data_IF_095949867740
#
_entry.id   IF_095949867740
#
_cell.length_a   1.000
_cell.length_b   1.000
_cell.length_c   1.000
_cell.angle_alpha   90.00
_cell.angle_beta   90.00
_cell.angle_gamma   90.00
#
_symmetry.space_group_name_H-M   'P 1'
#
loop_
_entity.id
_entity.type
_entity.pdbx_description
1 polymer ?
#
# COMPACT_ATOMS: atom_id res chain seq x y z
N UNK A 1 -42.86 -29.82 -25.52
CA UNK A 1 -41.75 -29.08 -26.11
C UNK A 1 -41.27 -27.76 -24.86
N UNK A 2 -41.25 -28.04 -23.42
CA UNK A 2 -40.61 -27.17 -22.97
C UNK A 2 -39.39 -26.02 -22.92
N UNK A 3 -39.62 -25.24 -22.86
CA UNK A 3 -38.28 -24.06 -22.51
C UNK A 3 -39.20 -22.98 -21.67
N UNK A 4 -38.34 -22.64 -20.76
CA UNK A 4 -38.28 -21.92 -19.76
C UNK A 4 -37.83 -20.30 -20.58
N UNK A 5 -38.95 -19.10 -19.86
CA UNK A 5 -38.53 -17.83 -19.98
C UNK A 5 -37.38 -17.76 -18.71
N UNK A 6 -36.25 -18.01 -18.87
CA UNK A 6 -35.33 -16.98 -17.89
C UNK A 6 -34.45 -16.06 -18.11
N UNK A 7 -35.47 -14.58 -17.36
CA UNK A 7 -35.02 -13.53 -17.62
C UNK A 7 -32.82 -13.29 -17.23
N UNK A 8 -32.48 -13.06 -17.70
CA UNK A 8 -31.34 -12.63 -17.64
C UNK A 8 -31.09 -11.70 -16.42
N UNK A 9 -30.55 -12.16 -14.87
CA UNK A 9 -30.53 -11.20 -14.06
C UNK A 9 -29.05 -10.91 -14.42
N UNK A 10 -28.86 -9.48 -14.27
CA UNK A 10 -27.72 -8.49 -13.94
C UNK A 10 -27.10 -9.44 -13.32
N UNK A 11 -26.17 -10.01 -13.37
CA UNK A 11 -25.02 -10.59 -11.91
C UNK A 11 -24.11 -9.05 -11.67
N UNK A 12 -24.47 -8.00 -11.04
CA UNK A 12 -24.24 -7.05 -10.37
C UNK A 12 -23.22 -7.83 -9.43
N UNK A 13 -22.30 -8.29 -9.65
CA UNK A 13 -20.98 -8.41 -9.13
C UNK A 13 -20.51 -7.32 -7.75
N UNK A 14 -21.97 -7.04 -6.90
CA UNK A 14 -22.04 -6.25 -6.05
C UNK A 14 -20.00 -6.74 -4.95
N UNK A 15 -19.00 -6.32 -5.54
CA UNK A 15 -18.24 -5.56 -4.64
C UNK A 15 -18.77 -4.76 -3.21
N UNK A 16 -18.47 -5.08 -1.76
CA UNK A 16 -18.65 -3.86 -1.42
C UNK A 16 -18.33 -2.51 -1.54
N UNK A 17 -18.68 -1.60 -2.21
CA UNK A 17 -18.97 -0.48 -1.96
C UNK A 17 -20.42 -0.13 -2.06
N UNK A 18 -20.83 -0.15 -0.46
CA UNK A 18 -21.95 0.20 0.19
C UNK A 18 -21.75 1.86 0.42
N UNK A 19 -22.37 2.85 -0.36
CA UNK A 19 -22.22 3.82 0.20
C UNK A 19 -22.94 4.49 1.31
N UNK A 20 -22.07 3.78 2.55
CA UNK A 20 -22.38 4.33 3.61
C UNK A 20 -21.06 4.87 4.74
N UNK A 21 -20.86 5.87 4.92
CA UNK A 21 -20.30 6.38 6.45
C UNK A 21 -18.85 6.05 6.59
N UNK A 22 -18.23 4.83 6.05
CA UNK A 22 -17.07 4.19 6.08
C UNK A 22 -15.60 4.88 5.20
N UNK A 23 -15.77 6.03 5.59
CA UNK A 23 -14.49 6.48 4.82
C UNK A 23 -13.46 5.45 4.41
N UNK A 24 -12.94 5.23 3.55
CA UNK A 24 -11.50 4.53 2.99
C UNK A 24 -10.30 5.61 3.81
N UNK A 25 -9.16 5.52 4.47
CA UNK A 25 -8.52 6.01 5.13
C UNK A 25 -7.73 6.76 4.36
N UNK A 26 -7.97 6.72 2.98
CA UNK A 26 -7.57 7.84 1.88
C UNK A 26 -7.58 9.43 2.37
N UNK A 27 -7.96 10.11 3.26
CA UNK A 27 -7.88 11.48 3.41
C UNK A 27 -6.36 11.62 3.22
N UNK A 28 -5.76 11.45 2.45
CA UNK A 28 -4.96 12.28 1.88
C UNK A 28 -5.35 13.20 0.26
N UNK A 29 -5.35 14.66 0.39
CA UNK A 29 -5.36 15.15 -0.80
C UNK A 29 -4.88 14.95 -2.10
N UNK A 30 -5.77 14.86 -3.10
CA UNK A 30 -5.49 13.80 -4.04
C UNK A 30 -4.23 14.51 -4.96
N UNK A 31 -3.51 15.57 -4.58
CA UNK A 31 -2.36 15.95 -5.09
C UNK A 31 -1.25 15.52 -4.73
N UNK A 32 -1.26 14.58 -3.69
CA UNK A 32 -0.18 13.52 -2.35
C UNK A 32 -0.20 11.85 -2.38
N UNK A 33 -1.35 11.40 -3.27
CA UNK A 33 -1.03 10.15 -3.51
C UNK A 33 -0.62 10.01 -5.40
N UNK A 34 0.55 9.04 -5.22
CA UNK A 34 1.25 8.74 -6.26
C UNK A 34 0.10 8.11 -7.11
N UNK A 35 0.25 8.00 -8.68
CA UNK A 35 -0.70 7.38 -9.37
C UNK A 35 -0.47 6.00 -9.59
N UNK A 36 0.52 5.68 -9.78
CA UNK A 36 1.66 4.36 -9.63
C UNK A 36 1.27 3.46 -8.69
N UNK A 37 0.84 3.78 -7.36
CA UNK A 37 0.77 3.17 -6.68
C UNK A 37 -0.20 2.98 -5.55
N UNK A 38 -0.94 4.28 -6.26
CA UNK A 38 -2.49 4.70 -4.94
C UNK A 38 -1.98 4.91 -3.86
N UNK A 39 -0.59 5.09 -2.77
CA UNK A 39 -0.48 5.18 -1.74
C UNK A 39 0.21 6.78 -1.56
N UNK A 40 -0.19 7.31 -0.70
CA UNK A 40 0.10 8.42 -0.14
C UNK A 40 1.87 8.83 0.31
N UNK A 41 2.59 9.94 0.56
CA UNK A 41 3.76 10.05 0.38
C UNK A 41 3.91 9.25 1.88
N UNK A 42 5.22 8.70 2.35
CA UNK A 42 5.63 7.50 3.18
C UNK A 42 5.78 8.64 4.44
N UNK A 43 5.31 8.53 5.47
CA UNK A 43 5.96 9.46 6.79
C UNK A 43 7.20 8.79 6.92
N UNK A 44 8.35 9.54 7.35
CA UNK A 44 9.82 9.20 7.83
C UNK A 44 9.81 9.50 9.15
N UNK A 45 9.01 10.40 9.26
CA UNK A 45 9.24 11.38 11.06
C UNK A 45 9.56 10.09 11.66
N UNK A 46 9.97 10.28 12.90
CA UNK A 46 10.29 9.10 14.39
C UNK A 46 8.80 8.93 14.94
N UNK A 47 8.33 8.01 15.53
CA UNK A 47 7.20 7.88 16.33
C UNK A 47 7.10 8.75 17.96
N UNK A 48 6.20 8.92 18.26
CA UNK A 48 6.27 10.01 19.26
C UNK A 48 7.31 9.04 20.39
N UNK A 49 6.96 8.19 20.57
CA UNK A 49 7.35 6.91 21.32
C UNK A 49 8.91 6.40 20.90
N UNK A 50 9.23 6.42 20.07
CA UNK A 50 10.11 5.76 19.49
C UNK A 50 11.71 5.82 20.08
N UNK A 51 12.59 4.58 20.75
CA UNK A 51 13.00 4.84 22.00
C UNK A 51 14.71 5.05 21.06
N UNK A 52 14.54 4.59 19.85
CA UNK A 52 16.03 5.08 19.27
C UNK A 52 16.20 6.04 17.76
N UNK A 53 17.26 6.38 17.62
CA UNK A 53 16.96 6.40 15.98
C UNK A 53 17.01 5.63 15.06
N UNK A 54 16.21 5.64 13.96
CA UNK A 54 16.24 4.87 12.77
C UNK A 54 16.62 5.25 11.44
N UNK A 55 17.61 5.04 10.69
CA UNK A 55 17.58 5.55 9.15
C UNK A 55 16.76 5.43 8.27
N UNK A 56 16.50 6.86 7.84
CA UNK A 56 15.24 7.06 6.63
C UNK A 56 16.17 6.60 5.40
N UNK A 57 17.33 6.18 5.13
CA UNK A 57 17.41 5.12 3.78
C UNK A 57 16.96 4.23 3.30
N UNK A 58 16.77 4.62 2.23
CA UNK A 58 16.37 3.33 1.37
C UNK A 58 16.90 2.44 0.99
N UNK A 59 17.23 0.89 0.84
CA UNK A 59 17.76 0.43 0.59
C UNK A 59 17.92 -0.78 -0.92
N UNK A 60 18.80 -0.73 -1.72
CA UNK A 60 18.51 -1.01 -3.12
C UNK A 60 18.89 -2.72 -3.01
N UNK A 61 17.58 -3.29 -3.49
CA UNK A 61 18.25 -4.72 -3.79
C UNK A 61 19.05 -5.47 -4.63
N UNK A 62 19.59 -5.99 -4.92
CA UNK A 62 20.16 -6.90 -6.01
C UNK A 62 18.91 -7.66 -7.10
N UNK A 63 17.46 -7.54 -6.88
CA UNK A 63 16.71 -8.02 -7.73
C UNK A 63 16.41 -7.20 -8.37
N UNK A 64 16.26 -7.13 -10.37
CA UNK A 64 16.23 -6.94 -11.47
C UNK A 64 15.07 -6.56 -11.48
N UNK A 65 13.90 -5.29 -12.14
CA UNK A 65 12.60 -5.00 -12.46
C UNK A 65 12.63 -5.32 -13.42
N UNK A 66 11.11 -6.22 -13.62
CA UNK A 66 10.93 -7.19 -15.03
C UNK A 66 10.40 -5.79 -16.09
N UNK A 67 10.26 -4.54 -16.21
CA UNK A 67 10.31 -3.84 -16.92
C UNK A 67 10.77 -2.95 -18.18
N UNK A 68 12.47 -3.19 -17.24
CA UNK A 68 13.94 -2.75 -17.70
C UNK A 68 14.80 -3.19 -18.25
N UNK A 69 14.78 -4.70 -18.62
CA UNK A 69 15.71 -5.41 -19.48
C UNK A 69 16.27 -4.98 -20.65
N UNK A 70 15.99 -3.88 -21.03
CA UNK A 70 16.99 -3.09 -22.14
C UNK A 70 18.14 -3.25 -21.81
N UNK A 71 19.30 -3.60 -22.58
CA UNK A 71 20.92 -3.17 -22.22
C UNK A 71 21.48 -2.06 -21.17
N UNK A 72 20.66 -0.66 -21.14
CA UNK A 72 20.96 0.10 -20.79
C UNK A 72 20.89 0.91 -19.36
N UNK A 73 20.40 0.24 -18.71
CA UNK A 73 20.13 0.48 -17.31
C UNK A 73 19.05 -0.87 -16.54
N UNK A 74 19.83 -1.59 -15.33
CA UNK A 74 19.27 -2.64 -14.37
C UNK A 74 18.40 -1.80 -13.56
N UNK A 75 17.64 -1.41 -13.54
CA UNK A 75 16.39 -1.04 -12.22
C UNK A 75 16.19 -2.20 -11.63
N UNK A 76 17.05 -1.89 -10.21
CA UNK A 76 16.01 -2.85 -9.08
C UNK A 76 15.32 -2.70 -8.23
N UNK A 77 14.64 -3.61 -7.40
CA UNK A 77 13.71 -2.84 -6.27
C UNK A 77 14.32 -2.13 -5.20
N UNK A 78 13.82 -1.17 -4.40
CA UNK A 78 14.07 -0.81 -3.86
C UNK A 78 13.17 -0.96 -2.18
N UNK A 79 13.64 -1.32 -0.82
CA UNK A 79 13.28 -1.80 0.45
C UNK A 79 12.71 0.01 0.72
N UNK A 80 11.50 -0.34 1.33
CA UNK A 80 11.17 0.76 2.87
C UNK A 80 12.29 0.85 3.60
N UNK A 81 12.73 2.35 4.13
CA UNK A 81 13.76 2.29 5.38
C UNK A 81 13.57 1.90 6.46
N UNK A 82 14.82 1.62 7.43
CA UNK A 82 14.34 1.07 8.75
C UNK A 82 12.83 2.05 9.71
N UNK A 83 12.75 3.04 9.42
CA UNK A 83 11.82 4.42 10.12
C UNK A 83 10.46 4.08 9.08
N UNK A 84 10.32 3.87 8.10
CA UNK A 84 9.12 3.31 7.42
C UNK A 84 8.41 1.87 7.69
N UNK A 85 9.42 0.89 7.99
CA UNK A 85 9.80 -0.67 8.40
C UNK A 85 8.87 -0.10 10.39
N UNK A 86 9.21 0.41 11.08
CA UNK A 86 8.99 0.80 12.17
C UNK A 86 7.42 1.28 12.44
N UNK A 87 7.24 2.54 11.74
CA UNK A 87 5.98 3.26 11.67
C UNK A 87 4.97 2.52 11.11
N UNK A 88 5.35 1.56 10.19
CA UNK A 88 4.17 0.21 9.72
C UNK A 88 4.13 -0.66 10.55
N UNK A 89 4.91 -0.95 11.53
CA UNK A 89 4.85 -1.85 12.14
C UNK A 89 3.89 -1.36 13.50
N UNK A 90 4.42 -0.16 13.98
CA UNK A 90 3.24 0.56 14.73
C UNK A 90 2.01 1.01 14.74
N UNK A 91 1.46 0.42 13.45
CA UNK A 91 0.43 1.01 12.77
C UNK A 91 -0.71 -0.31 12.87
N UNK A 92 0.10 -1.50 12.57
CA UNK A 92 -0.72 -2.70 13.27
C UNK A 92 -0.61 -3.30 14.69
N UNK A 93 -0.23 -2.33 15.43
CA UNK A 93 0.02 -2.55 16.92
C UNK A 93 0.69 -3.14 17.43
N UNK A 94 2.15 -2.86 16.78
CA UNK A 94 3.40 -3.74 17.39
C UNK A 94 4.00 -2.92 17.94
N UNK A 95 4.11 -3.23 19.65
CA UNK A 95 4.95 -2.48 20.21
C UNK A 95 5.98 -3.14 21.00
N UNK A 96 7.03 -2.92 21.13
CA UNK A 96 8.17 -2.96 21.74
C UNK A 96 8.22 -3.09 23.42
N UNK A 97 7.03 -2.68 24.06
CA UNK A 97 6.92 -2.56 25.06
C UNK A 97 6.08 -3.56 25.74
N UNK A 98 5.29 -4.28 25.15
CA UNK A 98 4.99 -5.30 25.49
C UNK A 98 5.05 -7.13 25.94
N UNK A 99 6.00 -6.87 26.64
CA UNK A 99 6.11 -8.26 27.66
C UNK A 99 6.93 -8.09 29.25
#
# INVERSE_FOLDING_TARGET
>A
MSNHSEKSSSSSSSCPHANNGGGCPVASKIDEIDPLNAMPRPNQQPAPDQPFSLSTDREKSTIPKASECTNEKIITWEYPSPQMFWNAMVKKGFSCNKF
#
